data_IF_092630204679
#
_entry.id   IF_092630204679
#
_cell.length_a   1.000
_cell.length_b   1.000
_cell.length_c   1.000
_cell.angle_alpha   90.00
_cell.angle_beta   90.00
_cell.angle_gamma   90.00
#
_symmetry.space_group_name_H-M   'P 1'
#
loop_
_entity.id
_entity.type
_entity.pdbx_description
1 polymer ?
#
# COMPACT_ATOMS: atom_id res chain seq x y z
N UNK A 1 14.44 29.07 5.70
CA UNK A 1 14.65 28.08 6.27
C UNK A 1 15.82 27.35 5.82
N UNK A 2 16.02 26.60 6.69
CA UNK A 2 17.22 25.88 6.51
C UNK A 2 17.32 24.21 5.39
N UNK A 3 18.02 24.72 4.77
CA UNK A 3 17.99 23.75 3.92
C UNK A 3 18.68 22.56 4.68
N UNK A 4 18.21 21.28 4.81
CA UNK A 4 18.92 20.45 5.49
C UNK A 4 19.29 19.18 4.17
N UNK A 5 20.77 18.93 4.11
CA UNK A 5 21.15 18.07 3.27
C UNK A 5 21.31 16.76 3.84
N UNK A 6 20.60 15.70 3.45
CA UNK A 6 20.66 14.20 3.96
C UNK A 6 21.20 13.88 3.23
N UNK A 7 22.53 13.51 3.55
CA UNK A 7 23.64 12.43 2.75
C UNK A 7 23.08 10.86 3.79
N UNK A 8 22.59 9.62 2.24
CA UNK A 8 22.68 8.68 2.61
C UNK A 8 23.78 7.87 3.43
N UNK A 9 24.06 7.24 4.24
CA UNK A 9 25.38 6.80 4.11
C UNK A 9 25.25 5.24 3.62
N UNK A 10 25.70 4.87 2.78
CA UNK A 10 25.81 3.60 1.88
C UNK A 10 25.46 3.53 0.51
N UNK A 11 24.84 4.54 -0.11
CA UNK A 11 24.96 4.74 -1.58
C UNK A 11 24.87 6.16 -1.83
N UNK A 12 25.66 6.26 -2.83
CA UNK A 12 26.09 7.56 -3.08
C UNK A 12 24.70 8.62 -4.21
N UNK A 13 24.09 9.24 -2.87
CA UNK A 13 22.67 10.18 -3.59
C UNK A 13 22.98 11.16 -2.51
N UNK A 14 22.54 12.36 -2.84
CA UNK A 14 22.30 13.79 -1.96
C UNK A 14 20.92 13.84 -2.22
N UNK A 15 20.17 13.48 -1.53
CA UNK A 15 18.46 14.41 -1.17
C UNK A 15 18.75 15.97 -0.57
N UNK A 16 18.05 16.72 -1.41
CA UNK A 16 17.96 17.95 -0.48
C UNK A 16 16.93 17.77 -0.39
N UNK A 17 16.19 17.88 1.52
CA UNK A 17 14.92 17.77 1.59
C UNK A 17 14.88 19.38 2.20
N UNK A 18 13.54 19.94 1.92
CA UNK A 18 13.29 20.83 2.59
C UNK A 18 12.86 19.91 4.30
N UNK A 19 12.78 20.99 5.38
CA UNK A 19 12.37 20.50 7.12
C UNK A 19 11.02 19.71 7.21
N UNK A 20 10.07 19.83 6.18
CA UNK A 20 8.92 19.30 5.92
C UNK A 20 8.78 18.06 5.38
N UNK A 21 9.75 17.65 5.05
CA UNK A 21 9.91 16.26 4.40
C UNK A 21 10.98 14.97 5.11
N UNK A 22 10.20 14.08 5.51
CA UNK A 22 11.01 12.94 6.37
C UNK A 22 11.07 11.64 5.27
N UNK A 23 12.46 11.26 5.04
CA UNK A 23 12.57 10.20 4.96
C UNK A 23 13.02 9.12 5.92
N UNK A 24 11.95 8.08 5.70
CA UNK A 24 12.69 6.69 6.25
C UNK A 24 13.05 5.47 5.74
N UNK A 25 13.61 4.46 6.09
CA UNK A 25 13.53 3.08 5.81
C UNK A 25 13.17 2.94 3.97
N UNK A 26 12.01 2.92 4.69
CA UNK A 26 10.55 1.78 3.41
C UNK A 26 9.49 3.40 2.93
N UNK A 27 9.22 4.21 4.00
CA UNK A 27 8.81 5.46 3.60
C UNK A 27 9.19 6.93 3.52
N UNK A 28 8.18 7.74 3.20
CA UNK A 28 8.11 9.25 3.07
C UNK A 28 7.64 10.29 3.33
N UNK A 29 7.56 11.02 3.98
CA UNK A 29 6.40 12.03 4.71
C UNK A 29 6.38 13.66 4.10
N UNK A 30 5.49 13.76 2.95
CA UNK A 30 5.32 15.13 2.51
C UNK A 30 4.46 16.04 3.40
N UNK A 31 5.07 17.13 3.96
CA UNK A 31 4.34 18.13 4.70
C UNK A 31 3.31 17.58 6.33
N UNK A 32 3.95 16.53 6.43
CA UNK A 32 2.98 15.58 7.70
C UNK A 32 1.56 15.58 7.26
N UNK A 33 1.54 15.54 5.86
CA UNK A 33 -0.03 15.56 5.51
C UNK A 33 -0.05 13.83 5.02
N UNK A 34 0.88 13.51 4.37
CA UNK A 34 0.91 12.12 3.56
C UNK A 34 2.20 11.61 3.97
N UNK A 35 2.02 9.80 4.06
CA UNK A 35 2.99 8.93 3.55
C UNK A 35 3.14 8.00 2.61
N UNK A 36 4.05 8.08 1.84
CA UNK A 36 4.21 7.37 0.94
C UNK A 36 5.52 5.93 1.06
N UNK A 37 4.53 4.58 1.00
CA UNK A 37 5.73 3.64 1.39
C UNK A 37 5.26 2.42 -0.01
N UNK A 38 6.52 1.75 -0.32
CA UNK A 38 6.29 0.73 -0.90
C UNK A 38 6.51 -0.88 -0.31
N UNK A 39 5.41 -1.76 -1.43
CA UNK A 39 5.32 -3.08 -0.21
C UNK A 39 5.25 -4.23 -1.51
N UNK A 40 6.18 -5.22 -0.58
CA UNK A 40 5.81 -6.38 -1.66
C UNK A 40 5.13 -7.59 -0.94
N UNK A 41 4.52 -8.31 -1.18
CA UNK A 41 4.08 -9.82 -0.74
C UNK A 41 4.00 -10.61 -1.84
N UNK A 42 3.81 -11.90 -1.24
CA UNK A 42 3.61 -13.04 -2.15
C UNK A 42 2.25 -14.00 -1.52
N UNK A 43 1.42 -14.37 -1.86
CA UNK A 43 0.55 -14.66 -1.53
C UNK A 43 -0.40 -16.25 -2.09
N UNK A 44 0.55 -17.13 -1.45
CA UNK A 44 0.08 -19.00 -2.16
C UNK A 44 -1.52 -18.77 -2.34
N UNK A 45 -1.79 -19.80 -3.08
CA UNK A 45 -3.46 -20.09 -3.25
C UNK A 45 -3.99 -20.46 -1.88
N UNK A 46 -5.18 -20.24 -2.18
CA UNK A 46 -6.28 -20.59 -0.93
C UNK A 46 -5.70 -19.85 0.55
N UNK A 47 -4.80 -18.62 0.49
CA UNK A 47 -4.80 -17.81 1.20
C UNK A 47 -4.91 -16.15 1.07
N UNK A 48 -4.29 -15.47 2.66
CA UNK A 48 -4.52 -14.36 2.53
C UNK A 48 -3.17 -13.48 2.89
N UNK A 49 -3.06 -12.60 2.78
CA UNK A 49 -2.15 -11.17 2.89
C UNK A 49 -2.10 -10.16 3.55
N UNK A 50 -2.13 -9.17 4.66
CA UNK A 50 -1.70 -8.23 4.79
C UNK A 50 -0.85 -6.92 3.52
N UNK A 51 -1.14 -6.23 2.81
CA UNK A 51 -0.93 -4.93 2.49
C UNK A 51 -0.57 -3.64 3.10
N UNK A 52 -1.24 -3.57 4.11
CA UNK A 52 -1.30 -2.44 4.51
C UNK A 52 -1.69 -2.55 5.96
N UNK A 53 -0.99 -1.86 7.36
CA UNK A 53 -1.93 -2.09 8.84
C UNK A 53 -1.43 -0.64 8.84
N UNK A 54 -2.63 -0.09 8.94
CA UNK A 54 -2.47 1.73 9.50
C UNK A 54 -3.50 2.08 11.11
N UNK A 55 -3.10 2.87 11.77
CA UNK A 55 -3.71 3.42 12.64
C UNK A 55 -4.76 4.54 12.64
N UNK A 56 -5.76 4.37 13.23
CA UNK A 56 -7.23 4.90 12.97
C UNK A 56 -7.16 6.13 13.40
N UNK A 57 -6.41 6.02 14.43
CA UNK A 57 -6.27 7.40 15.24
C UNK A 57 -5.28 8.63 14.21
N UNK A 58 -4.61 8.18 13.47
CA UNK A 58 -3.06 8.86 12.77
C UNK A 58 -3.50 9.20 11.59
N UNK A 59 -4.67 8.15 11.06
CA UNK A 59 -4.85 8.25 9.43
C UNK A 59 -6.53 8.72 8.97
N UNK A 60 -6.89 8.90 8.02
CA UNK A 60 -8.19 9.19 7.84
C UNK A 60 -8.09 8.15 6.24
N UNK A 61 -7.46 8.12 5.64
CA UNK A 61 -7.24 7.39 4.13
C UNK A 61 -6.44 6.72 3.97
N UNK A 62 -6.19 6.11 2.92
CA UNK A 62 -5.07 5.17 2.23
C UNK A 62 -5.55 5.24 0.60
N UNK A 63 -4.65 5.45 -0.61
CA UNK A 63 -4.67 5.20 -1.85
C UNK A 63 -3.54 4.16 -1.89
N UNK A 64 -4.03 2.83 -2.95
CA UNK A 64 -3.06 2.46 -2.86
C UNK A 64 -3.14 1.57 -4.16
N UNK A 65 -1.78 2.17 -4.58
CA UNK A 65 -1.73 1.67 -6.73
C UNK A 65 -0.71 -0.30 -6.85
N UNK A 66 -1.73 -0.38 -6.85
CA UNK A 66 -1.32 -2.02 -7.29
C UNK A 66 -1.10 -2.86 -8.03
N UNK A 67 0.05 -3.35 -8.31
CA UNK A 67 0.12 -4.52 -9.89
C UNK A 67 0.41 -5.92 -9.04
N UNK A 68 -0.42 -7.35 -9.24
CA UNK A 68 0.04 -8.23 -9.36
C UNK A 68 -0.19 -9.44 -10.50
N UNK A 69 1.20 -10.45 -10.10
CA UNK A 69 1.03 -11.54 -11.17
C UNK A 69 1.27 -12.63 -10.71
N UNK A 70 0.40 -13.87 -11.22
CA UNK A 70 0.67 -14.98 -10.52
C UNK A 70 1.72 -15.68 -11.46
N UNK A 71 2.09 -17.14 -10.89
CA UNK A 71 2.78 -17.49 -11.08
C UNK A 71 2.53 -18.19 -12.71
N UNK A 72 1.63 -18.58 -13.36
CA UNK A 72 0.99 -18.75 -14.73
C UNK A 72 0.89 -17.59 -15.71
N UNK A 73 1.19 -16.33 -14.86
CA UNK A 73 0.82 -15.25 -15.57
C UNK A 73 0.36 -13.92 -15.93
N UNK A 74 -1.49 -14.68 -15.49
CA UNK A 74 -2.32 -14.12 -14.94
C UNK A 74 -1.89 -12.60 -14.39
N UNK A 75 -2.21 -11.69 -14.54
CA UNK A 75 -1.96 -9.89 -14.35
C UNK A 75 -3.23 -9.43 -14.09
N UNK A 76 -3.21 -8.23 -13.12
CA UNK A 76 -4.10 -6.93 -12.95
C UNK A 76 -3.44 -6.02 -12.35
N UNK A 77 -3.85 -4.98 -12.55
CA UNK A 77 -3.19 -3.54 -12.13
C UNK A 77 -4.10 -2.75 -11.96
N UNK A 78 -3.70 -1.84 -10.50
CA UNK A 78 -5.68 -1.21 -10.18
C UNK A 78 -4.99 -0.43 -9.12
N UNK A 79 -6.22 0.21 -8.71
CA UNK A 79 -6.15 0.99 -7.21
C UNK A 79 -7.42 1.37 -6.62
N UNK A 80 -6.56 0.51 -5.25
CA UNK A 80 -7.51 0.68 -3.78
C UNK A 80 -7.38 1.77 -2.95
N UNK A 81 -8.76 2.20 -3.11
CA UNK A 81 -9.02 3.27 -2.35
C UNK A 81 -9.73 3.24 -0.92
N UNK A 82 -9.59 3.28 0.23
CA UNK A 82 -9.80 3.27 1.48
C UNK A 82 -10.08 4.48 2.32
N UNK A 83 -11.51 4.72 2.85
CA UNK A 83 -11.54 5.46 3.77
C UNK A 83 -11.94 4.81 5.08
N UNK A 84 -11.10 5.40 6.75
CA UNK A 84 -11.25 4.62 7.62
C UNK A 84 -11.06 5.57 8.86
N UNK A 85 -11.40 5.03 9.96
CA UNK A 85 -11.07 5.57 11.23
C UNK A 85 -10.84 4.51 12.23
N UNK A 86 -10.72 4.46 13.35
CA UNK A 86 -10.72 3.88 14.54
C UNK A 86 -11.91 2.20 14.47
N UNK A 87 -12.90 2.59 14.67
CA UNK A 87 -13.73 1.98 14.20
C UNK A 87 -14.25 1.40 12.88
N UNK A 88 -14.33 1.55 11.83
CA UNK A 88 -15.05 1.63 10.84
C UNK A 88 -13.87 1.72 9.59
N UNK A 89 -14.29 0.62 8.66
CA UNK A 89 -13.56 1.53 6.95
C UNK A 89 -14.55 1.07 5.92
N UNK A 90 -14.68 1.80 4.56
CA UNK A 90 -15.10 1.51 3.63
C UNK A 90 -13.78 1.46 2.22
N UNK A 91 -13.82 0.79 1.38
CA UNK A 91 -12.85 0.79 0.51
C UNK A 91 -14.08 1.00 -1.16
N UNK A 92 -13.33 0.97 -2.32
CA UNK A 92 -13.58 1.28 -3.71
C UNK A 92 -12.36 0.53 -4.33
N UNK A 93 -12.63 -0.12 -5.60
CA UNK A 93 -11.36 -0.98 -6.03
C UNK A 93 -11.75 -0.56 -7.69
N UNK A 94 -10.79 -0.18 -8.51
CA UNK A 94 -10.85 0.15 -9.95
C UNK A 94 -9.52 -0.56 -10.46
N UNK A 95 -9.86 -1.61 -11.57
CA UNK A 95 -8.51 -2.17 -11.91
C UNK A 95 -8.91 -1.87 -13.28
N UNK A 96 -8.01 -2.52 -14.40
CA UNK A 96 -7.91 -3.16 -15.30
C UNK A 96 -8.36 -4.32 -15.76
N UNK A 97 -8.81 -4.52 -16.86
CA UNK A 97 -9.04 -5.76 -17.80
C UNK A 97 -7.66 -6.87 -17.23
N UNK A 98 -7.85 -7.78 -17.38
CA UNK A 98 -7.11 -9.10 -16.23
C UNK A 98 -6.27 -9.35 -18.22
N UNK A 99 -5.34 -9.31 -17.95
CA UNK A 99 -4.04 -9.80 -18.71
C UNK A 99 -3.94 -11.31 -18.48
N UNK A 100 -3.74 -12.25 -19.62
CA UNK A 100 -3.73 -13.58 -19.57
C UNK A 100 -4.75 -14.78 -18.70
N UNK A 101 -5.30 -14.31 -18.36
CA UNK A 101 -6.27 -15.30 -17.48
C UNK A 101 -7.27 -14.02 -16.37
N UNK A 102 -8.01 -15.31 -15.90
CA UNK A 102 -9.21 -14.08 -14.84
C UNK A 102 -8.43 -13.94 -14.06
N UNK A 103 -8.82 -13.10 -12.94
CA UNK A 103 -8.36 -12.80 -11.51
C UNK A 103 -9.15 -12.81 -10.50
N UNK A 104 -10.45 -12.54 -11.16
CA UNK A 104 -11.82 -12.09 -10.29
C UNK A 104 -11.78 -12.80 -8.58
N UNK A 105 -10.96 -13.83 -8.75
CA UNK A 105 -10.82 -14.76 -7.36
C UNK A 105 -9.63 -14.33 -6.54
N UNK A 106 -8.90 -13.15 -6.99
CA UNK A 106 -8.00 -12.11 -6.24
C UNK A 106 -8.66 -11.44 -5.57
N UNK A 107 -9.03 -10.95 -4.10
CA UNK A 107 -10.56 -10.28 -3.98
C UNK A 107 -9.62 -9.22 -2.64
N UNK A 108 -9.90 -8.20 -3.02
CA UNK A 108 -9.28 -7.16 -1.43
C UNK A 108 -10.20 -7.28 -0.68
N UNK A 109 -10.20 -6.84 0.94
CA UNK A 109 -10.63 -6.34 1.97
C UNK A 109 -10.41 -5.57 2.72
N UNK A 110 -11.02 -5.07 3.49
CA UNK A 110 -10.35 -3.54 4.67
C UNK A 110 -11.39 -4.30 6.05
N UNK A 111 -10.95 -4.06 6.79
CA UNK A 111 -11.04 -4.71 8.35
C UNK A 111 -10.54 -3.66 9.14
N UNK A 112 -11.26 -3.32 10.76
CA UNK A 112 -10.83 -2.58 11.61
C UNK A 112 -10.96 -3.64 12.63
N UNK A 113 -9.58 -3.07 13.71
CA UNK A 113 -9.24 -4.44 14.62
C UNK A 113 -8.47 -3.62 15.94
N UNK A 114 -8.75 -3.18 17.07
CA UNK A 114 -7.86 -2.73 17.84
C UNK A 114 -7.48 -1.54 17.38
N UNK A 115 -8.10 -0.48 16.89
CA UNK A 115 -8.05 0.84 16.29
C UNK A 115 -6.98 0.95 15.04
N UNK A 116 -6.99 0.03 14.37
CA UNK A 116 -5.94 -0.12 13.02
C UNK A 116 -7.01 -0.92 12.06
N UNK A 117 -6.98 -0.49 10.79
CA UNK A 117 -7.41 -0.36 9.40
C UNK A 117 -6.25 -1.28 9.14
N UNK A 118 -6.88 -2.93 8.36
CA UNK A 118 -5.83 -3.94 7.73
C UNK A 118 -6.58 -3.50 6.44
N UNK A 119 -5.82 -3.49 5.32
CA UNK A 119 -6.72 -3.78 3.92
C UNK A 119 -5.60 -5.10 3.55
N UNK A 120 -6.15 -5.96 3.12
CA UNK A 120 -6.05 -7.46 2.70
C UNK A 120 -6.13 -8.09 1.79
N UNK A 121 -5.49 -8.73 0.75
CA UNK A 121 -5.42 -9.51 -0.49
C UNK A 121 -5.87 -10.73 -0.03
N UNK A 122 -7.21 -11.98 -0.52
CA UNK A 122 -7.13 -12.95 -0.58
C UNK A 122 -6.22 -13.43 -2.11
N UNK A 123 -6.21 -14.92 -2.27
CA UNK A 123 -5.69 -15.08 -3.45
C UNK A 123 -6.41 -16.72 -3.32
N UNK A 124 -7.31 -16.97 -4.43
CA UNK A 124 -7.85 -18.31 -4.59
C UNK A 124 -7.97 -18.64 -6.69
N UNK A 125 -6.45 -17.99 -6.73
CA UNK A 125 -6.74 -17.83 -8.36
C UNK A 125 -5.87 -19.17 -8.94
N UNK A 126 -5.53 -20.54 -8.29
CA UNK A 126 -5.02 -21.53 -8.38
C UNK A 126 -3.64 -22.15 -8.37
N UNK A 127 -2.68 -20.83 -8.01
CA UNK A 127 -1.27 -20.50 -8.18
C UNK A 127 -0.99 -19.15 -7.65
N UNK A 128 0.82 -19.34 -6.85
CA UNK A 128 0.84 -17.83 -6.16
C UNK A 128 0.87 -16.66 -7.05
N UNK A 129 0.13 -15.29 -6.35
CA UNK A 129 0.54 -14.20 -6.50
C UNK A 129 1.96 -14.01 -6.20
N UNK A 130 2.56 -12.92 -7.10
CA UNK A 130 3.25 -11.57 -6.67
C UNK A 130 2.41 -10.38 -6.55
N UNK A 131 2.56 -9.32 -5.27
CA UNK A 131 1.75 -8.44 -5.57
C UNK A 131 3.09 -7.44 -4.83
N UNK A 132 2.89 -6.20 -5.92
CA UNK A 132 3.72 -4.69 -5.51
C UNK A 132 2.71 -3.57 -5.52
N UNK A 133 2.75 -3.02 -4.26
CA UNK A 133 2.00 -1.70 -4.20
C UNK A 133 2.75 -0.59 -3.61
N UNK A 134 2.21 0.23 -4.09
CA UNK A 134 2.52 1.72 -3.46
C UNK A 134 1.26 2.30 -2.73
N UNK A 135 1.67 2.63 -1.31
CA UNK A 135 0.72 3.20 -0.68
C UNK A 135 0.59 4.83 0.07
N UNK A 136 0.01 5.31 -0.52
CA UNK A 136 -0.38 6.77 -0.06
C UNK A 136 -1.42 6.67 1.01
N UNK A 137 -0.52 7.24 2.45
CA UNK A 137 -1.60 7.68 3.92
C UNK A 137 -1.47 9.00 3.74
N UNK A 138 -2.65 9.81 4.25
CA UNK A 138 -3.50 10.74 4.56
C UNK A 138 -3.69 10.35 5.91
N UNK A 139 -3.05 11.11 6.10
CA UNK A 139 -2.95 11.67 7.81
C UNK A 139 -4.24 12.18 8.29
N UNK A 140 -4.76 12.40 9.74
CA UNK A 140 -6.28 13.06 10.22
C UNK A 140 -5.58 14.29 10.54
N UNK A 141 -6.17 15.34 10.15
CA UNK A 141 -5.65 16.68 10.74
C UNK A 141 -6.33 16.99 12.20
#
# INVERSE_FOLDING_TARGET
GLNRVIVATGTSGVVLAKSNHIFTTDAYTLNGDITRQGTNISVVDGASGNILVASGTDYMGAIVDYSFESLVGSQRFGTVRVNFDSATAVMDETSTTDLNGNTDTVVFSVSVAGGNMTLSVANDIGSTIELVAVVNLIFRN
#
